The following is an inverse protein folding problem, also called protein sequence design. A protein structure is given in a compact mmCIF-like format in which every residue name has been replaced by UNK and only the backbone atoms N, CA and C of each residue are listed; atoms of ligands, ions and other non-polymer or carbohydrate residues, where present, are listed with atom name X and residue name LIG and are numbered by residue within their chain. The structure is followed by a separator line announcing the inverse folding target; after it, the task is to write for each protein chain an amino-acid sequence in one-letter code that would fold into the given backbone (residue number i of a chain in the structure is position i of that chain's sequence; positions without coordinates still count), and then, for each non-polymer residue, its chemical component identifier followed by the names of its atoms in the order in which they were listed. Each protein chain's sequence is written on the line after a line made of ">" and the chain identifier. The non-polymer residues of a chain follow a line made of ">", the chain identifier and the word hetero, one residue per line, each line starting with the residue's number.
data_IF_973200528349
#
_entry.id   IF_973200528349
#
_cell.length_a   1.000
_cell.length_b   1.000
_cell.length_c   1.000
_cell.angle_alpha   90.00
_cell.angle_beta   90.00
_cell.angle_gamma   90.00
#
_symmetry.space_group_name_H-M   'P 1'
#
loop_
_entity.id
_entity.type
_entity.pdbx_description
1 polymer ?
#
# COMPACT_ATOMS: atom_id res chain seq x y z
N UNK A 1 -0.63 -23.32 -10.82
CA UNK A 1 -1.55 -24.15 -11.25
C UNK A 1 -2.17 -24.42 -12.24
N UNK A 2 -2.13 -22.94 -13.28
CA UNK A 2 -2.93 -22.91 -14.56
C UNK A 2 -1.71 -23.82 -16.07
N UNK A 3 -0.36 -24.11 -15.34
CA UNK A 3 -0.13 -25.28 -16.37
C UNK A 3 -0.24 -26.37 -16.33
N UNK A 4 0.13 -27.32 -17.30
CA UNK A 4 -0.44 -28.46 -17.51
C UNK A 4 -0.03 -29.40 -16.54
N UNK A 5 -0.60 -30.15 -15.78
CA UNK A 5 -1.42 -31.04 -14.50
C UNK A 5 -0.33 -30.00 -13.63
N UNK A 6 -0.50 -28.87 -13.10
CA UNK A 6 -0.25 -28.62 -12.53
C UNK A 6 -1.18 -28.42 -11.23
N UNK A 7 -2.70 -29.14 -11.60
CA UNK A 7 -3.45 -29.59 -10.00
C UNK A 7 -2.85 -30.34 -8.90
N UNK A 8 -2.19 -31.02 -10.00
CA UNK A 8 -1.46 -32.44 -9.10
C UNK A 8 -0.01 -31.84 -8.47
N UNK A 9 0.39 -30.79 -8.45
CA UNK A 9 1.17 -30.33 -7.79
C UNK A 9 1.11 -29.40 -6.81
N UNK A 10 2.42 -29.70 -5.50
CA UNK A 10 1.70 -28.95 -4.05
C UNK A 10 3.53 -28.15 -4.08
N UNK A 11 3.02 -27.50 -3.91
CA UNK A 11 4.88 -26.39 -3.55
C UNK A 11 4.76 -25.92 -2.08
N UNK A 12 5.94 -26.17 -2.00
CA UNK A 12 6.60 -25.85 -0.68
C UNK A 12 8.16 -24.81 -0.50
N UNK A 13 7.62 -23.62 -0.18
CA UNK A 13 8.45 -22.37 0.07
C UNK A 13 8.95 -22.63 0.94
N UNK A 14 10.39 -22.51 1.64
CA UNK A 14 10.78 -22.23 2.97
C UNK A 14 12.08 -21.02 2.66
N UNK A 15 11.30 -20.06 3.46
CA UNK A 15 12.30 -18.88 3.61
C UNK A 15 13.07 -18.75 4.63
N UNK A 16 13.33 -19.35 5.32
CA UNK A 16 14.38 -19.42 6.62
C UNK A 16 15.40 -20.45 6.09
N UNK A 17 16.74 -19.73 5.75
CA UNK A 17 17.53 -20.82 5.52
C UNK A 17 18.34 -21.68 5.81
N UNK A 18 17.99 -21.50 7.65
CA UNK A 18 18.47 -22.22 8.20
C UNK A 18 17.66 -23.72 8.48
N UNK A 19 16.15 -23.37 7.44
CA UNK A 19 15.32 -24.69 8.18
C UNK A 19 15.53 -26.17 7.86
N UNK A 20 15.93 -27.09 7.78
CA UNK A 20 15.56 -28.21 7.38
C UNK A 20 14.59 -28.71 7.08
N UNK A 21 13.42 -29.27 6.22
CA UNK A 21 12.34 -29.89 5.91
C UNK A 21 12.61 -31.47 6.22
N UNK A 22 11.66 -31.70 7.45
CA UNK A 22 11.40 -33.63 8.09
C UNK A 22 10.70 -34.04 7.25
N UNK A 23 10.73 -35.55 7.36
CA UNK A 23 10.07 -36.08 7.07
C UNK A 23 8.45 -36.20 7.94
N UNK A 24 8.59 -35.88 8.90
CA UNK A 24 7.24 -35.58 10.04
C UNK A 24 6.67 -34.67 9.62
N UNK A 25 7.27 -33.52 9.29
CA UNK A 25 6.53 -32.36 8.35
C UNK A 25 6.11 -32.79 7.02
N UNK A 26 6.73 -33.16 6.17
CA UNK A 26 6.00 -33.32 5.01
C UNK A 26 5.06 -34.69 4.67
N UNK A 27 4.73 -35.75 5.75
CA UNK A 27 3.77 -36.12 5.96
C UNK A 27 2.69 -35.52 6.45
N UNK A 28 3.25 -34.30 7.03
CA UNK A 28 1.67 -33.44 7.81
C UNK A 28 1.15 -32.56 6.83
N UNK A 29 2.29 -32.10 5.87
CA UNK A 29 2.26 -31.07 4.83
C UNK A 29 0.89 -31.76 3.43
N UNK A 30 1.78 -33.77 3.31
CA UNK A 30 0.84 -33.84 2.74
C UNK A 30 -0.50 -34.61 2.92
N UNK A 31 -0.85 -34.77 4.13
CA UNK A 31 -2.05 -35.24 4.45
C UNK A 31 -2.67 -33.67 4.70
N UNK A 32 -2.59 -32.54 4.92
CA UNK A 32 -2.97 -31.07 4.82
C UNK A 32 -3.82 -30.39 3.21
N UNK A 33 -2.85 -31.57 2.38
CA UNK A 33 -3.11 -31.58 0.81
C UNK A 33 -3.40 -29.94 0.34
N UNK A 34 -2.48 -29.06 0.99
CA UNK A 34 -2.43 -27.40 0.38
C UNK A 34 -1.86 -27.54 -0.76
N UNK A 35 -2.61 -26.58 -1.89
CA UNK A 35 -1.83 -26.63 -2.96
C UNK A 35 -0.48 -25.90 -3.11
N UNK A 36 -0.37 -24.73 -1.84
CA UNK A 36 0.69 -23.70 -1.78
C UNK A 36 0.99 -24.21 -0.11
N UNK A 37 2.69 -24.26 0.73
CA UNK A 37 3.32 -24.05 1.85
C UNK A 37 4.42 -23.08 2.18
N UNK A 38 3.94 -22.32 2.65
CA UNK A 38 4.88 -21.47 2.96
C UNK A 38 5.62 -21.32 4.48
N UNK A 39 6.87 -21.54 4.67
CA UNK A 39 7.64 -21.81 5.76
C UNK A 39 7.79 -20.46 5.83
N UNK A 40 8.18 -19.40 7.57
CA UNK A 40 8.42 -17.87 7.47
C UNK A 40 8.42 -17.66 8.96
N UNK A 41 9.79 -17.12 9.29
CA UNK A 41 9.22 -16.85 10.80
C UNK A 41 9.56 -18.41 11.83
N UNK A 42 9.53 -19.51 11.42
CA UNK A 42 8.65 -20.82 11.81
C UNK A 42 7.89 -20.97 12.06
N UNK A 43 6.94 -20.68 11.30
CA UNK A 43 5.47 -20.96 11.00
C UNK A 43 5.02 -20.89 9.39
N UNK A 44 4.27 -22.65 9.61
CA UNK A 44 4.07 -22.56 7.75
C UNK A 44 2.24 -22.23 8.15
N UNK A 45 2.47 -21.84 7.07
CA UNK A 45 1.04 -20.58 5.80
C UNK A 45 0.68 -20.83 4.59
N UNK A 46 0.39 -19.69 3.99
CA UNK A 46 0.40 -19.42 2.97
C UNK A 46 -0.37 -17.91 2.29
N UNK A 47 0.41 -17.52 1.42
CA UNK A 47 0.24 -15.98 0.94
C UNK A 47 -1.54 -16.06 0.65
N UNK A 48 -2.05 -15.03 1.09
CA UNK A 48 -3.82 -14.89 0.56
C UNK A 48 -4.12 -13.43 0.18
N UNK A 49 -4.72 -13.10 -0.41
CA UNK A 49 -5.21 -12.09 -0.81
C UNK A 49 -6.15 -11.47 0.02
N UNK A 50 -5.82 -10.30 0.53
CA UNK A 50 -6.93 -10.02 1.57
C UNK A 50 -7.46 -8.66 1.04
N UNK A 51 -8.31 -8.13 1.11
CA UNK A 51 -9.16 -6.74 0.57
C UNK A 51 -8.69 -6.08 1.62
N UNK A 52 -7.80 -4.50 1.20
CA UNK A 52 -7.44 -3.61 1.53
C UNK A 52 -9.02 -2.81 2.28
N UNK A 53 -9.23 -2.42 3.45
CA UNK A 53 -10.57 -1.38 3.60
C UNK A 53 -9.97 -0.05 3.57
N UNK A 54 -10.38 0.24 2.52
CA UNK A 54 -9.97 1.68 2.18
C UNK A 54 -11.10 1.93 2.47
N UNK A 55 -11.53 2.22 3.80
CA UNK A 55 -12.77 3.07 4.47
C UNK A 55 -12.07 4.92 4.19
N UNK A 56 -13.18 5.64 3.99
CA UNK A 56 -12.70 6.90 3.51
C UNK A 56 -12.46 7.81 4.82
N UNK A 57 -12.47 6.82 5.88
CA UNK A 57 -11.84 7.71 7.44
C UNK A 57 -9.94 7.10 7.17
N UNK A 58 -9.85 5.79 6.78
CA UNK A 58 -8.22 5.66 6.86
C UNK A 58 -7.26 6.64 5.57
N UNK A 59 -8.24 7.30 4.66
CA UNK A 59 -7.72 8.04 3.65
C UNK A 59 -6.87 9.23 4.22
N UNK A 60 -7.30 9.80 5.39
CA UNK A 60 -6.45 11.29 5.93
C UNK A 60 -5.50 10.91 6.87
N UNK A 61 -4.38 12.12 6.78
CA UNK A 61 -3.21 12.01 7.39
C UNK A 61 -3.57 13.41 7.99
N UNK A 62 -3.33 13.39 9.33
CA UNK A 62 -2.90 14.88 9.66
C UNK A 62 -1.91 15.16 9.37
N UNK A 63 -1.42 17.11 8.75
CA UNK A 63 -0.70 17.07 7.76
C UNK A 63 -0.38 18.81 8.09
N UNK A 64 0.55 19.70 8.55
CA UNK A 64 0.56 20.81 8.19
C UNK A 64 1.08 21.86 7.02
N UNK A 65 0.73 20.89 5.79
CA UNK A 65 0.83 21.41 4.32
C UNK A 65 -0.08 20.63 3.62
N UNK A 66 -1.38 21.50 3.07
CA UNK A 66 -2.11 20.87 2.75
C UNK A 66 -2.75 21.67 1.36
N UNK A 67 -3.58 21.50 0.29
CA UNK A 67 -3.97 22.36 -0.65
C UNK A 67 -5.53 22.24 -0.65
N UNK A 68 -6.17 22.38 -1.64
CA UNK A 68 -7.57 22.25 -2.00
C UNK A 68 -7.38 21.94 -3.86
N UNK A 69 -8.19 20.86 -4.11
CA UNK A 69 -8.42 20.89 -4.86
C UNK A 69 -9.56 19.90 -5.61
N UNK A 70 -10.00 19.76 -6.82
CA UNK A 70 -11.41 19.23 -7.41
C UNK A 70 -10.47 17.95 -7.70
N UNK A 71 -11.26 16.49 -7.16
CA UNK A 71 -10.72 15.45 -7.96
C UNK A 71 -11.26 15.32 -8.98
N UNK A 72 -12.80 15.78 -9.81
CA UNK A 72 -13.23 15.20 -10.91
C UNK A 72 -13.39 16.75 -11.54
N UNK A 73 -12.82 16.82 -12.28
CA UNK A 73 -13.66 17.93 -13.26
C UNK A 73 -14.83 18.47 -13.36
N UNK A 74 -15.64 19.45 -12.83
CA UNK A 74 -16.65 20.24 -13.36
C UNK A 74 -17.52 19.71 -11.77
N UNK A 75 -17.46 18.80 -11.08
CA UNK A 75 -17.63 18.41 -9.85
C UNK A 75 -17.21 18.79 -8.72
N UNK A 76 -18.17 20.11 -8.05
CA UNK A 76 -17.83 20.77 -6.98
C UNK A 76 -18.00 19.60 -5.42
N UNK A 77 -18.49 18.56 -5.65
CA UNK A 77 -19.04 17.90 -4.43
C UNK A 77 -17.58 16.73 -4.10
N UNK A 78 -16.93 16.45 -5.33
CA UNK A 78 -15.08 16.09 -5.24
C UNK A 78 -14.20 17.22 -4.72
N UNK A 79 -14.63 18.49 -4.39
CA UNK A 79 -13.41 19.38 -3.50
C UNK A 79 -13.15 19.22 -2.43
N UNK A 80 -11.86 18.98 -2.34
CA UNK A 80 -10.97 18.39 -1.09
C UNK A 80 -9.78 18.85 -0.89
N UNK A 81 -8.99 18.51 0.26
CA UNK A 81 -7.91 18.70 0.59
C UNK A 81 -6.64 17.81 0.69
N UNK A 82 -6.07 18.33 -0.36
CA UNK A 82 -4.65 16.65 -0.66
C UNK A 82 -3.10 17.45 0.12
N UNK A 83 -3.37 16.66 0.65
CA UNK A 83 -1.39 16.64 0.85
C UNK A 83 -0.63 17.41 0.43
N UNK A 84 -0.07 18.19 0.83
CA UNK A 84 0.77 19.75 -0.19
C UNK A 84 2.31 18.63 -0.34
N UNK A 85 2.82 18.65 -1.74
CA UNK A 85 4.07 17.97 -1.37
C UNK A 85 4.86 18.44 -0.39
N UNK A 86 6.15 17.60 0.16
CA UNK A 86 6.82 18.47 1.40
C UNK A 86 8.14 19.38 0.62
N UNK A 87 7.62 20.56 0.78
CA UNK A 87 8.92 21.33 0.75
C UNK A 87 9.10 22.37 2.02
N UNK A 88 10.54 21.96 1.96
CA UNK A 88 11.02 22.42 3.36
C UNK A 88 12.08 23.72 2.52
N UNK A 89 12.61 24.97 3.05
CA UNK A 89 13.33 25.46 2.66
C UNK A 89 14.64 25.34 2.11
N UNK A 90 15.09 24.26 2.80
CA UNK A 90 16.21 23.69 2.38
C UNK A 90 16.19 22.89 0.91
N UNK A 91 15.05 22.69 -0.03
CA UNK A 91 14.60 22.24 -1.27
C UNK A 91 14.39 22.87 -2.44
N UNK A 92 14.17 24.47 -1.68
CA UNK A 92 14.25 24.94 -2.65
C UNK A 92 15.24 25.98 -3.12
N UNK A 93 15.92 25.22 -4.51
CA UNK A 93 16.77 25.66 -5.41
C UNK A 93 16.89 26.83 -6.05
N UNK A 94 16.12 27.92 -5.50
CA UNK A 94 15.68 28.95 -6.15
C UNK A 94 16.14 29.90 -4.84
N UNK A 95 17.07 31.02 -5.10
CA UNK A 95 16.80 31.76 -4.26
C UNK A 95 16.20 33.04 -4.16
N UNK A 96 15.08 33.05 -4.94
CA UNK A 96 13.79 34.29 -4.99
C UNK A 96 13.05 33.47 -4.64
N UNK A 97 12.94 32.26 -4.49
CA UNK A 97 11.83 31.58 -3.29
C UNK A 97 11.74 31.39 -2.16
N UNK A 98 10.68 31.84 -1.45
CA UNK A 98 10.78 31.64 -0.04
C UNK A 98 8.88 30.73 0.47
N UNK A 99 9.60 30.17 1.39
CA UNK A 99 7.93 29.38 2.27
C UNK A 99 7.21 30.58 2.87
N UNK A 100 5.54 30.53 2.95
CA UNK A 100 5.00 31.46 3.91
C UNK A 100 3.74 30.29 4.32
N UNK A 101 3.17 31.04 5.52
CA UNK A 101 2.17 30.66 6.26
C UNK A 101 0.67 31.48 5.52
N UNK A 102 -0.04 30.60 5.01
CA UNK A 102 -0.98 31.00 3.89
C UNK A 102 -2.09 31.29 5.60
N UNK A 103 -2.90 32.49 5.88
CA UNK A 103 -3.91 32.49 6.75
C UNK A 103 -5.27 32.62 5.68
N UNK A 104 -5.14 33.67 5.21
CA UNK A 104 -6.42 33.84 4.30
C UNK A 104 -5.72 33.47 2.73
N UNK A 105 -6.88 32.54 1.47
CA UNK A 105 -7.04 32.70 0.47
C UNK A 105 -8.24 32.99 -0.26
N UNK A 106 -7.83 34.39 -1.25
CA UNK A 106 -9.03 34.00 -1.96
C UNK A 106 -9.46 33.56 -3.68
N UNK A 107 -11.00 33.32 -3.71
CA UNK A 107 -11.32 32.68 -5.17
C UNK A 107 -11.45 33.87 -5.83
N UNK A 108 -11.04 33.94 -7.21
CA UNK A 108 -11.00 34.62 -8.65
C UNK A 108 -12.00 33.41 -9.25
N UNK A 109 -12.35 34.50 -10.37
CA UNK A 109 -13.13 33.72 -11.47
C UNK A 109 -12.61 32.37 -12.65
N UNK A 110 -11.38 33.06 -12.57
CA UNK A 110 -10.65 31.28 -12.79
C UNK A 110 -10.43 30.27 -12.38
N UNK A 111 -10.74 30.31 -11.15
CA UNK A 111 -10.84 28.91 -9.60
C UNK A 111 -12.43 28.83 -9.95
N UNK A 112 -13.38 28.98 -10.40
CA UNK A 112 -14.53 29.09 -10.88
C UNK A 112 -15.20 27.76 -12.32
#
# INVERSE_FOLDING_TARGET
>A
RREPGGQSLRCIHIQDSEYILNENVLKTLKTRDLATNVYQNGVWGSYIHQHLQTSNNSAWIETDNAHVNVLNRDDLSSLTWLQSPIITANNINDPNLDTCTVHYASLNFRDI
#
